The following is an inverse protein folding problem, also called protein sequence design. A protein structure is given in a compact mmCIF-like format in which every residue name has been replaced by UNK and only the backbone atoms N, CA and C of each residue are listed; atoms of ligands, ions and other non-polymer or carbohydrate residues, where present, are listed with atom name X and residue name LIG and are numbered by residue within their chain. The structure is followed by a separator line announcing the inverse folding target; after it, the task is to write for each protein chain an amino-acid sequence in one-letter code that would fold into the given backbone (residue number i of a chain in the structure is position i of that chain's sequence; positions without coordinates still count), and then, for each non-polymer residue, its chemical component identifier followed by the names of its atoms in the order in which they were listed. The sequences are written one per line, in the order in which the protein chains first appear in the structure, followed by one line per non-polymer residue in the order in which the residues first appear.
data_IF_881441239414
#
_entry.id   IF_881441239414
#
_cell.length_a   1.000
_cell.length_b   1.000
_cell.length_c   1.000
_cell.angle_alpha   90.00
_cell.angle_beta   90.00
_cell.angle_gamma   90.00
#
_symmetry.space_group_name_H-M   'P 1'
#
loop_
_entity.id
_entity.type
_entity.pdbx_description
1 polymer ?
#
# COMPACT_ATOMS: atom_id res chain seq x y z
N UNK A 1 -28.88 16.35 -14.86
CA UNK A 1 -28.14 16.66 -13.92
C UNK A 1 -28.42 15.73 -12.63
N UNK A 2 -27.39 15.00 -11.88
CA UNK A 2 -27.61 14.14 -10.96
C UNK A 2 -27.69 15.45 -9.89
N UNK A 3 -28.61 15.44 -8.71
CA UNK A 3 -28.75 15.97 -8.01
C UNK A 3 -27.70 15.67 -6.96
N UNK A 4 -27.54 16.73 -5.94
CA UNK A 4 -26.91 16.62 -4.63
C UNK A 4 -26.81 15.47 -3.84
N UNK A 5 -25.41 14.83 -4.07
CA UNK A 5 -25.15 13.14 -3.09
C UNK A 5 -25.71 13.24 -1.42
N UNK A 6 -26.58 12.16 -1.26
CA UNK A 6 -27.18 12.08 0.02
C UNK A 6 -26.04 11.96 1.40
N UNK A 7 -26.91 12.18 2.81
CA UNK A 7 -25.72 11.79 3.63
C UNK A 7 -24.77 10.61 3.53
N UNK A 8 -26.11 9.41 3.19
CA UNK A 8 -25.94 7.80 3.06
C UNK A 8 -24.70 7.62 2.44
N UNK A 9 -25.00 8.21 0.67
CA UNK A 9 -24.03 8.10 -0.24
C UNK A 9 -22.65 8.85 0.21
N UNK A 10 -22.70 9.87 0.95
CA UNK A 10 -21.21 10.54 1.50
C UNK A 10 -20.30 9.18 2.53
N UNK A 11 -21.12 8.91 3.04
CA UNK A 11 -20.88 7.90 4.09
C UNK A 11 -20.05 6.55 3.42
N UNK A 12 -21.01 5.97 2.68
CA UNK A 12 -20.27 5.12 2.06
C UNK A 12 -19.40 5.19 1.32
N UNK A 13 -18.93 6.74 0.60
CA UNK A 13 -17.61 7.08 -0.20
C UNK A 13 -17.08 7.03 0.89
N UNK A 14 -16.91 7.38 2.01
CA UNK A 14 -15.52 7.48 2.82
C UNK A 14 -14.96 6.20 3.44
N UNK A 15 -16.20 5.66 3.55
CA UNK A 15 -15.82 3.96 4.17
C UNK A 15 -14.93 3.06 3.12
N UNK A 16 -15.53 3.38 2.06
CA UNK A 16 -14.39 2.67 0.87
C UNK A 16 -13.21 3.60 0.48
N UNK A 17 -13.63 4.78 0.53
CA UNK A 17 -11.83 5.27 0.61
C UNK A 17 -11.57 5.24 1.89
N UNK A 18 -11.54 4.54 3.02
CA UNK A 18 -10.94 4.73 4.12
C UNK A 18 -10.21 2.58 4.12
N UNK A 19 -11.03 2.20 3.59
CA UNK A 19 -11.07 0.86 2.73
C UNK A 19 -9.97 0.07 2.10
N UNK A 20 -10.43 0.88 0.97
CA UNK A 20 -8.97 0.98 0.31
C UNK A 20 -7.60 1.61 0.44
N UNK A 21 -7.44 2.52 1.57
CA UNK A 21 -6.04 3.40 2.38
C UNK A 21 -5.51 2.41 3.16
N UNK A 22 -6.56 1.49 4.11
CA UNK A 22 -6.21 0.75 4.87
C UNK A 22 -5.88 -0.76 4.08
N UNK A 23 -6.62 -1.60 3.06
CA UNK A 23 -5.87 -2.15 2.42
C UNK A 23 -4.97 -1.82 1.07
N UNK A 24 -4.31 -1.27 0.81
CA UNK A 24 -3.13 -0.35 0.00
C UNK A 24 -1.95 -0.44 1.14
N UNK A 25 -2.51 0.06 2.86
CA UNK A 25 -1.20 -0.07 3.22
C UNK A 25 -0.51 -1.29 4.05
N UNK A 26 -1.94 -2.68 3.95
CA UNK A 26 -2.06 -3.73 4.25
C UNK A 26 -0.75 -4.47 2.98
N UNK A 27 -1.05 -4.57 2.06
CA UNK A 27 -0.27 -4.96 0.71
C UNK A 27 1.04 -4.21 0.47
N UNK A 28 1.29 -2.70 0.91
CA UNK A 28 2.68 -2.27 0.74
C UNK A 28 3.12 -2.91 2.01
N UNK A 29 2.75 -3.59 3.26
CA UNK A 29 3.57 -3.66 4.18
C UNK A 29 3.89 -5.31 3.97
N UNK A 30 2.98 -6.50 3.70
CA UNK A 30 3.24 -7.29 3.27
C UNK A 30 4.23 -7.52 2.12
N UNK A 31 4.37 -7.16 0.86
CA UNK A 31 5.32 -6.49 -0.08
C UNK A 31 6.68 -6.35 0.40
N UNK A 32 6.64 -5.23 1.20
CA UNK A 32 7.67 -4.75 1.92
C UNK A 32 8.84 -6.06 2.59
N UNK A 33 7.82 -6.80 3.43
CA UNK A 33 7.94 -8.08 4.45
C UNK A 33 8.64 -8.89 3.85
N UNK A 34 8.14 -9.24 2.58
CA UNK A 34 8.51 -10.24 1.63
C UNK A 34 9.30 -9.92 0.91
N UNK A 35 9.69 -8.95 0.71
CA UNK A 35 11.27 -8.55 0.25
C UNK A 35 12.35 -8.43 1.20
N UNK A 36 12.19 -7.59 2.37
CA UNK A 36 12.77 -7.78 3.43
C UNK A 36 13.08 -8.71 3.87
N UNK A 37 12.42 -9.67 3.92
CA UNK A 37 12.67 -10.83 5.16
C UNK A 37 14.07 -11.72 5.08
N UNK A 38 14.66 -11.78 3.86
CA UNK A 38 15.91 -12.28 3.83
C UNK A 38 17.16 -11.57 4.34
N UNK A 39 16.76 -10.37 4.47
CA UNK A 39 17.47 -9.04 5.21
C UNK A 39 17.18 -8.82 6.62
N UNK A 40 15.87 -8.86 7.21
CA UNK A 40 15.53 -8.98 8.45
C UNK A 40 15.27 -9.65 9.49
N UNK A 41 15.06 -11.24 8.95
CA UNK A 41 14.65 -12.82 9.72
C UNK A 41 15.71 -13.80 10.05
N UNK A 42 16.22 -13.80 8.47
CA UNK A 42 17.09 -14.52 7.76
C UNK A 42 18.95 -14.93 8.12
N UNK A 43 19.11 -13.94 8.29
CA UNK A 43 20.81 -12.94 7.96
C UNK A 43 21.10 -13.89 7.09
N UNK A 44 20.39 -13.90 5.47
CA UNK A 44 20.78 -14.53 4.61
C UNK A 44 21.72 -13.12 3.52
N UNK A 45 21.61 -12.06 4.16
CA UNK A 45 21.65 -10.63 3.65
C UNK A 45 22.64 -9.55 4.20
N UNK A 46 24.34 -9.37 4.40
CA UNK A 46 25.05 -8.65 5.16
C UNK A 46 25.39 -7.89 4.43
N UNK A 47 26.37 -6.65 5.13
CA UNK A 47 27.01 -5.55 4.64
C UNK A 47 26.06 -4.61 3.60
N UNK A 48 26.46 -4.10 2.71
CA UNK A 48 25.65 -3.26 1.46
C UNK A 48 24.68 -3.52 0.89
N UNK A 49 24.94 -4.98 0.84
CA UNK A 49 23.90 -5.73 0.23
C UNK A 49 22.58 -5.67 0.91
N UNK A 50 22.51 -5.65 1.91
CA UNK A 50 21.02 -5.33 3.33
C UNK A 50 20.97 -4.18 3.01
N UNK A 51 21.69 -2.77 2.69
CA UNK A 51 21.29 -1.72 2.87
C UNK A 51 20.31 -1.58 1.23
N UNK A 52 20.89 -2.49 0.29
CA UNK A 52 20.34 -2.90 -1.36
C UNK A 52 19.22 -3.39 -0.86
N UNK A 53 18.61 -4.21 -0.37
CA UNK A 53 17.48 -4.95 -0.17
C UNK A 53 16.31 -4.36 0.23
N UNK A 54 16.70 -3.78 1.52
CA UNK A 54 15.88 -2.63 2.59
C UNK A 54 15.48 -1.39 1.70
N UNK A 55 16.19 -1.43 0.72
CA UNK A 55 15.98 -0.17 -0.19
C UNK A 55 15.03 -0.49 -1.09
N UNK A 56 15.47 -1.49 -2.01
CA UNK A 56 14.42 -2.14 -2.80
C UNK A 56 13.19 -2.43 -2.21
N UNK A 57 12.95 -2.98 -0.91
CA UNK A 57 11.99 -3.53 -0.21
C UNK A 57 11.09 -2.06 -0.09
N UNK A 58 11.47 -1.03 0.46
CA UNK A 58 10.85 0.24 1.09
C UNK A 58 9.99 0.54 -0.86
N UNK A 59 11.01 1.13 -1.93
CA UNK A 59 10.30 1.27 -3.25
C UNK A 59 9.48 0.46 -4.05
N UNK A 60 9.61 -1.12 -3.40
CA UNK A 60 8.38 -1.90 -3.70
C UNK A 60 7.20 -1.63 -3.15
N UNK A 61 7.20 -1.35 -1.76
CA UNK A 61 6.08 -1.23 -1.09
C UNK A 61 5.38 0.39 -1.26
N UNK A 62 6.14 1.41 -1.29
CA UNK A 62 5.81 2.42 -1.68
C UNK A 62 5.11 2.51 -3.35
N UNK A 63 5.58 1.78 -3.77
CA UNK A 63 4.73 1.70 -5.55
C UNK A 63 3.28 0.85 -5.31
N UNK A 64 3.49 0.15 -4.77
CA UNK A 64 2.46 -0.89 -4.20
C UNK A 64 1.38 -0.29 -4.04
N UNK A 65 1.30 0.57 -2.71
CA UNK A 65 0.51 1.84 -2.00
C UNK A 65 0.32 2.52 -3.23
N UNK A 66 0.71 3.21 -3.89
CA UNK A 66 0.43 4.29 -5.04
C UNK A 66 -0.39 3.94 -5.93
N UNK A 67 0.29 2.66 -6.64
CA UNK A 67 -0.74 2.08 -7.46
C UNK A 67 -1.74 1.40 -6.91
N UNK A 68 -1.80 1.49 -5.76
CA UNK A 68 -3.36 0.86 -4.83
C UNK A 68 -4.34 1.49 -5.07
N UNK A 69 -3.97 2.85 -4.16
CA UNK A 69 -4.15 4.21 -3.79
C UNK A 69 -4.84 4.79 -5.27
N UNK A 70 -4.02 4.67 -6.36
CA UNK A 70 -4.25 5.08 -7.81
C UNK A 70 -5.53 4.38 -8.47
N UNK A 71 -5.96 3.39 -8.16
CA UNK A 71 -6.50 2.31 -9.11
C UNK A 71 -7.77 2.31 -8.15
N UNK A 72 -8.13 2.51 -6.87
CA UNK A 72 -9.66 2.73 -5.71
C UNK A 72 -9.68 4.17 -6.62
N UNK A 73 -9.28 5.29 -6.32
CA UNK A 73 -9.47 6.37 -6.96
C UNK A 73 -10.11 6.95 -8.41
N UNK A 74 -9.29 6.15 -9.20
CA UNK A 74 -9.79 5.87 -10.39
C UNK A 74 -11.16 5.73 -10.84
N UNK A 75 -11.75 4.12 -9.95
CA UNK A 75 -13.15 3.89 -9.80
C UNK A 75 -14.16 4.38 -9.33
N UNK A 76 -13.41 6.11 -7.96
CA UNK A 76 -14.71 6.56 -7.90
C UNK A 76 -15.11 7.95 -8.66
#
# INVERSE_FOLDING_TARGET
MRGPRTQSQRDALTVEIVYAAVTAALLAGAVFLAVAAPALFFDAVRGDARVGVLTAAKAAGATVFVIRVALVLRRW
#
